data_IF_970869994696
#
_entry.id   IF_970869994696
#
_cell.length_a   1.000
_cell.length_b   1.000
_cell.length_c   1.000
_cell.angle_alpha   90.00
_cell.angle_beta   90.00
_cell.angle_gamma   90.00
#
_symmetry.space_group_name_H-M   'P 1'
#
loop_
_entity.id
_entity.type
_entity.pdbx_description
1 polymer ?
#
# COMPACT_ATOMS: atom_id res chain seq x y z
N UNK A 1 -10.07 -27.80 -9.92
CA UNK A 1 -10.40 -28.12 -8.79
C UNK A 1 -9.22 -27.91 -8.21
N UNK A 2 -7.86 -27.79 -8.05
CA UNK A 2 -7.08 -27.73 -7.48
C UNK A 2 -6.57 -25.92 -8.01
N UNK A 3 -6.48 -25.85 -8.99
CA UNK A 3 -6.40 -24.23 -9.02
C UNK A 3 -7.43 -23.01 -8.09
N UNK A 4 -8.08 -23.67 -8.23
CA UNK A 4 -9.85 -23.09 -6.83
C UNK A 4 -9.30 -23.46 -5.92
N UNK A 5 -8.73 -24.23 -5.02
CA UNK A 5 -8.72 -24.87 -3.70
C UNK A 5 -7.28 -24.00 -3.51
N UNK A 6 -6.43 -24.23 -4.32
CA UNK A 6 -4.95 -22.96 -4.17
C UNK A 6 -5.59 -21.67 -3.75
N UNK A 7 -6.30 -21.22 -4.55
CA UNK A 7 -6.59 -19.74 -4.69
C UNK A 7 -7.70 -19.09 -3.91
N UNK A 8 -8.69 -19.76 -3.21
CA UNK A 8 -9.22 -19.91 -1.88
C UNK A 8 -8.52 -19.93 -0.41
N UNK A 9 -7.17 -20.47 -0.43
CA UNK A 9 -6.43 -20.42 0.17
C UNK A 9 -5.72 -18.89 0.63
N UNK A 10 -4.80 -18.85 -0.96
CA UNK A 10 -4.16 -17.45 -0.84
C UNK A 10 -5.46 -16.13 -0.47
N UNK A 11 -6.88 -16.26 -1.23
CA UNK A 11 -7.93 -15.15 -1.47
C UNK A 11 -7.69 -14.91 -0.10
N UNK A 12 -8.27 -16.02 0.84
CA UNK A 12 -8.48 -16.23 1.87
C UNK A 12 -7.26 -15.38 3.34
N UNK A 13 -6.56 -16.00 3.29
CA UNK A 13 -5.46 -15.48 3.57
C UNK A 13 -4.89 -13.98 3.51
N UNK A 14 -4.56 -13.46 2.21
CA UNK A 14 -5.04 -11.91 1.86
C UNK A 14 -6.06 -11.20 2.90
N UNK A 15 -7.20 -11.60 2.46
CA UNK A 15 -8.54 -10.94 2.62
C UNK A 15 -8.28 -11.07 4.22
N UNK A 16 -7.97 -12.17 5.20
CA UNK A 16 -7.72 -11.73 6.78
C UNK A 16 -6.85 -11.00 7.20
N UNK A 17 -5.35 -11.22 6.63
CA UNK A 17 -4.39 -10.44 6.22
C UNK A 17 -4.83 -8.58 6.77
N UNK A 18 -5.54 -8.34 5.57
CA UNK A 18 -6.54 -6.87 5.18
C UNK A 18 -7.22 -6.81 6.12
N UNK A 19 -8.04 -7.62 6.90
CA UNK A 19 -8.99 -7.75 7.62
C UNK A 19 -8.46 -7.05 9.16
N UNK A 20 -7.36 -8.19 9.36
CA UNK A 20 -6.43 -7.59 10.69
C UNK A 20 -5.58 -6.44 10.70
N UNK A 21 -5.06 -6.16 9.62
CA UNK A 21 -4.80 -4.47 9.90
C UNK A 21 -5.66 -3.78 9.70
N UNK A 22 -7.01 -3.88 9.21
CA UNK A 22 -8.42 -2.91 9.22
C UNK A 22 -8.41 -2.57 11.08
N UNK A 23 -8.02 -3.68 12.10
CA UNK A 23 -7.62 -3.09 13.62
C UNK A 23 -6.87 -2.60 13.72
N UNK A 24 -7.15 -1.25 13.75
CA UNK A 24 -5.99 -0.34 14.72
C UNK A 24 -4.99 -0.35 15.59
N UNK A 25 -5.11 -1.81 16.33
CA UNK A 25 -4.11 -2.11 16.73
C UNK A 25 -2.80 -2.89 16.47
N UNK A 26 -2.98 -3.42 15.57
CA UNK A 26 -1.90 -4.33 14.93
C UNK A 26 -0.99 -3.38 13.60
N UNK A 27 0.02 -3.42 14.20
CA UNK A 27 1.07 -2.71 13.42
C UNK A 27 2.36 -3.75 12.62
N UNK A 28 1.84 -5.18 12.90
CA UNK A 28 2.63 -6.14 11.90
C UNK A 28 1.89 -7.10 11.26
N UNK A 29 2.42 -6.83 10.06
CA UNK A 29 2.11 -7.28 9.00
C UNK A 29 2.71 -8.92 8.69
N UNK A 30 1.62 -9.86 9.00
CA UNK A 30 1.60 -11.06 8.64
C UNK A 30 1.65 -12.41 7.62
N UNK A 31 2.23 -10.95 6.15
CA UNK A 31 2.71 -11.98 4.72
C UNK A 31 3.19 -12.89 5.05
N UNK A 32 3.53 -13.87 6.21
CA UNK A 32 3.66 -14.98 6.54
C UNK A 32 2.99 -16.45 6.32
N UNK A 33 3.46 -17.21 5.54
CA UNK A 33 2.38 -18.48 5.51
C UNK A 33 2.46 -19.15 6.63
N UNK A 34 3.18 -18.62 7.68
CA UNK A 34 3.25 -19.26 8.94
C UNK A 34 3.31 -18.56 9.88
N UNK A 35 2.21 -18.53 11.12
CA UNK A 35 2.21 -17.92 11.79
C UNK A 35 3.11 -17.35 12.52
N UNK A 36 3.44 -16.33 13.39
CA UNK A 36 4.72 -16.21 13.91
C UNK A 36 6.39 -15.80 13.93
N UNK A 37 6.23 -16.35 12.18
CA UNK A 37 7.61 -16.20 11.22
C UNK A 37 8.12 -14.42 11.59
N UNK A 38 9.54 -14.16 11.67
CA UNK A 38 9.95 -13.06 11.75
C UNK A 38 9.89 -12.21 10.42
N UNK A 39 9.80 -11.10 10.47
CA UNK A 39 9.91 -10.34 9.14
C UNK A 39 10.79 -10.43 8.32
N UNK A 40 10.41 -10.36 7.22
CA UNK A 40 11.27 -10.88 6.37
C UNK A 40 11.29 -9.89 4.88
N UNK A 41 11.95 -9.61 4.24
CA UNK A 41 11.79 -8.51 2.88
C UNK A 41 10.24 -8.59 2.46
N UNK A 42 10.02 -9.98 2.12
CA UNK A 42 8.85 -10.41 1.99
C UNK A 42 7.73 -9.99 2.68
N UNK A 43 7.48 -9.47 3.59
CA UNK A 43 6.15 -8.81 4.40
C UNK A 43 6.55 -7.37 4.24
N UNK A 44 7.46 -6.54 3.49
CA UNK A 44 7.58 -5.08 2.87
C UNK A 44 7.23 -5.04 1.71
N UNK A 45 6.89 -5.98 0.87
CA UNK A 45 6.44 -6.47 -0.74
C UNK A 45 5.40 -6.31 -0.37
N UNK A 46 4.72 -6.88 0.66
CA UNK A 46 2.70 -7.22 0.95
C UNK A 46 2.64 -5.79 1.92
N UNK A 47 3.20 -5.11 2.40
CA UNK A 47 2.95 -3.87 3.29
C UNK A 47 2.97 -2.96 1.85
N UNK A 48 3.32 -3.26 1.07
CA UNK A 48 3.60 -2.01 -0.49
C UNK A 48 1.98 -2.22 -0.89
N UNK A 49 1.96 -3.51 -1.03
CA UNK A 49 0.71 -3.93 -2.36
C UNK A 49 -0.46 -3.70 -1.29
N UNK A 50 -1.10 -4.15 -0.04
CA UNK A 50 -1.88 -3.69 0.73
C UNK A 50 -2.13 -2.17 1.08
N UNK A 51 -1.49 -1.32 0.90
CA UNK A 51 -1.41 0.11 1.16
C UNK A 51 -1.24 0.67 -0.23
N UNK A 52 -1.38 0.18 -1.21
CA UNK A 52 -1.63 0.85 -2.15
C UNK A 52 -2.40 0.85 -2.97
N UNK A 53 -3.40 2.53 -3.59
CA UNK A 53 -4.39 2.35 -3.91
C UNK A 53 -5.27 1.42 -4.74
N UNK A 54 -4.76 0.14 -5.07
CA UNK A 54 -5.24 -1.26 -5.62
C UNK A 54 -5.53 -2.15 -5.23
N UNK A 55 -5.16 -2.02 -3.74
CA UNK A 55 -5.63 -2.93 -2.66
C UNK A 55 -6.82 -2.80 -2.53
N UNK A 56 -8.05 -2.61 -2.84
CA UNK A 56 -9.25 -2.11 -2.09
C UNK A 56 -10.42 -1.47 -2.94
N UNK A 57 -11.52 -1.42 -2.59
CA UNK A 57 -12.24 -0.86 -3.48
C UNK A 57 -13.18 0.33 -2.57
N UNK A 58 -13.93 1.62 -2.92
CA UNK A 58 -14.82 2.01 -2.25
C UNK A 58 -14.13 2.52 -1.08
N UNK A 59 -12.42 3.10 -1.54
CA UNK A 59 -11.76 3.42 -0.29
C UNK A 59 -12.12 4.84 0.38
N UNK A 60 -13.12 5.61 -0.59
CA UNK A 60 -13.48 7.09 -0.32
C UNK A 60 -15.13 6.49 0.85
N UNK A 61 -15.77 5.83 0.79
CA UNK A 61 -16.56 5.47 1.48
C UNK A 61 -16.72 4.56 2.75
N UNK A 62 -15.64 4.08 2.93
CA UNK A 62 -15.45 2.48 3.85
C UNK A 62 -14.07 2.95 4.24
N UNK A 63 -13.68 2.87 5.40
CA UNK A 63 -12.61 2.93 6.13
C UNK A 63 -11.51 1.64 5.97
N UNK A 64 -10.41 2.16 5.00
CA UNK A 64 -9.82 0.87 4.14
C UNK A 64 -10.63 0.50 2.77
N UNK A 65 -11.65 0.67 2.73
CA UNK A 65 -12.55 0.30 1.18
C UNK A 65 -12.59 -1.28 1.96
N UNK A 66 -13.27 -2.27 0.64
CA UNK A 66 -13.15 -3.31 0.07
C UNK A 66 -12.16 -4.29 -0.35
N UNK A 67 -11.54 -4.89 0.49
CA UNK A 67 -10.01 -5.48 -0.34
C UNK A 67 -10.55 -6.09 -1.41
N UNK A 68 -9.77 -6.04 -2.26
CA UNK A 68 -9.83 -7.05 -3.87
C UNK A 68 -9.98 -8.21 -3.27
N UNK A 69 -9.06 -8.79 -2.61
CA UNK A 69 -8.71 -10.42 -1.83
C UNK A 69 -9.89 -10.98 -1.90
N UNK A 70 -11.31 -10.33 -1.80
CA UNK A 70 -12.53 -10.94 -0.97
C UNK A 70 -13.12 -11.38 -2.32
N UNK A 71 -13.23 -10.46 -3.49
CA UNK A 71 -13.78 -10.51 -4.45
C UNK A 71 -13.05 -12.03 -5.48
N UNK A 72 -11.54 -12.00 -5.41
CA UNK A 72 -11.04 -13.11 -5.61
C UNK A 72 -11.46 -14.40 -5.20
N UNK A 73 -11.79 -14.18 -3.46
CA UNK A 73 -11.98 -15.65 -2.88
C UNK A 73 -13.51 -15.78 -3.43
N UNK A 74 -14.57 -15.29 -3.70
CA UNK A 74 -16.09 -15.32 -3.74
C UNK A 74 -15.34 -15.85 -5.81
N UNK A 75 -14.81 -15.10 -6.45
CA UNK A 75 -14.43 -15.97 -7.57
C UNK A 75 -13.97 -17.43 -7.63
N UNK A 76 -12.78 -17.93 -6.55
CA UNK A 76 -12.33 -19.33 -6.47
C UNK A 76 -13.53 -19.91 -5.75
N UNK A 77 -13.95 -19.45 -4.99
CA UNK A 77 -15.53 -20.06 -4.26
C UNK A 77 -16.59 -21.06 -5.43
N UNK A 78 -16.70 -20.07 -6.16
CA UNK A 78 -17.43 -20.22 -7.62
C UNK A 78 -16.79 -21.31 -8.39
N UNK A 79 -15.53 -20.90 -8.85
CA UNK A 79 -15.08 -21.82 -9.64
C UNK A 79 -14.94 -23.38 -9.27
N UNK A 80 -14.93 -23.11 -7.93
CA UNK A 80 -14.86 -24.71 -7.21
C UNK A 80 -16.06 -25.01 -6.91
N UNK A 81 -16.94 -24.70 -6.84
CA UNK A 81 -18.05 -25.41 -6.63
C UNK A 81 -18.67 -25.67 -8.50
N UNK A 82 -18.28 -24.50 -9.15
CA UNK A 82 -18.71 -25.31 -10.33
C UNK A 82 -17.96 -26.29 -11.17
N UNK A 83 -16.79 -26.40 -10.61
CA UNK A 83 -15.75 -27.61 -11.27
C UNK A 83 -16.04 -28.51 -10.31
N UNK A 84 -17.29 -28.95 -9.19
CA UNK A 84 -17.26 -30.06 -8.70
C UNK A 84 -18.47 -30.26 -9.26
N UNK A 85 -19.65 -29.31 -9.28
CA UNK A 85 -20.41 -29.42 -10.51
C UNK A 85 -20.12 -30.15 -11.59
N UNK A 86 -19.06 -30.31 -12.83
CA UNK A 86 -18.90 -30.68 -13.39
C UNK A 86 -18.18 -31.86 -13.85
N UNK A 87 -17.39 -32.44 -12.07
CA UNK A 87 -16.70 -33.30 -12.37
C UNK A 87 -18.10 -34.69 -11.37
N UNK A 88 -18.55 -34.06 -10.41
CA UNK A 88 -20.23 -35.25 -10.44
C UNK A 88 -20.50 -35.62 -11.49
N UNK A 89 -20.55 -34.08 -12.47
CA UNK A 89 -22.11 -34.93 -13.77
C UNK A 89 -20.94 -35.48 -14.60
N UNK A 90 -19.77 -35.24 -14.56
CA UNK A 90 -18.55 -36.35 -15.29
C UNK A 90 -19.09 -36.43 -17.23
N UNK A 91 -19.55 -37.41 -18.08
CA UNK A 91 -19.70 -37.14 -19.14
C UNK A 91 -21.50 -36.66 -19.30
N UNK A 92 -22.24 -36.93 -18.16
CA UNK A 92 -23.51 -36.07 -18.72
C UNK A 92 -23.58 -34.50 -18.88
N UNK A 93 -22.12 -33.60 -18.11
CA UNK A 93 -22.28 -32.14 -18.03
C UNK A 93 -22.73 -32.04 -19.67
N UNK A 94 -23.31 -30.56 -19.70
CA UNK A 94 -23.63 -30.06 -21.15
C UNK A 94 -22.76 -29.86 -21.55
N UNK A 95 -22.49 -29.76 -23.04
CA UNK A 95 -21.10 -28.96 -23.60
C UNK A 95 -21.03 -27.46 -23.11
N UNK A 96 -22.37 -26.77 -23.40
CA UNK A 96 -22.62 -25.68 -23.05
C UNK A 96 -22.04 -25.28 -21.96
N UNK A 97 -22.39 -26.11 -20.32
CA UNK A 97 -21.64 -25.68 -19.14
C UNK A 97 -20.10 -25.74 -19.16
N UNK A 98 -19.48 -27.03 -19.60
CA UNK A 98 -18.41 -27.10 -20.09
C UNK A 98 -17.62 -26.20 -20.92
N UNK A 99 -18.19 -25.37 -22.30
CA UNK A 99 -17.52 -24.07 -23.10
C UNK A 99 -17.93 -23.24 -22.01
N UNK A 100 -18.78 -22.33 -21.41
CA UNK A 100 -19.19 -22.01 -20.33
C UNK A 100 -17.73 -21.81 -19.27
N UNK A 101 -17.69 -22.66 -18.79
CA UNK A 101 -16.89 -23.00 -18.02
C UNK A 101 -15.36 -22.35 -18.47
N UNK A 102 -14.90 -22.97 -19.48
CA UNK A 102 -13.74 -22.51 -20.40
C UNK A 102 -13.33 -21.17 -20.15
N UNK A 103 -14.70 -20.54 -20.88
CA UNK A 103 -14.56 -18.99 -21.04
C UNK A 103 -14.66 -18.30 -19.73
N UNK A 104 -15.68 -18.58 -18.79
CA UNK A 104 -15.23 -17.86 -17.69
C UNK A 104 -14.32 -17.93 -16.61
N UNK A 105 -13.63 -19.12 -16.93
CA UNK A 105 -12.43 -20.07 -16.31
C UNK A 105 -11.03 -18.88 -16.45
N UNK A 106 -11.18 -18.36 -17.43
CA UNK A 106 -10.08 -17.47 -17.62
C UNK A 106 -9.72 -16.19 -17.38
N UNK A 107 -11.37 -15.72 -17.07
CA UNK A 107 -11.45 -14.31 -16.37
C UNK A 107 -10.71 -14.06 -15.19
N UNK A 108 -9.92 -14.72 -14.10
CA UNK A 108 -9.51 -14.69 -13.08
C UNK A 108 -7.84 -14.76 -13.51
N UNK A 109 -7.32 -15.26 -14.70
CA UNK A 109 -5.81 -14.97 -15.14
C UNK A 109 -5.89 -13.80 -15.64
N UNK A 110 -7.08 -13.09 -16.77
CA UNK A 110 -7.00 -11.96 -16.84
C UNK A 110 -6.97 -10.67 -15.68
N UNK A 111 -7.39 -10.79 -14.93
CA UNK A 111 -7.36 -9.90 -13.72
C UNK A 111 -6.14 -9.80 -13.09
N UNK A 112 -5.63 -11.24 -12.72
CA UNK A 112 -4.42 -11.98 -12.03
C UNK A 112 -3.06 -11.03 -13.09
N UNK A 113 -3.12 -10.88 -14.65
CA UNK A 113 -2.47 -10.28 -15.52
C UNK A 113 -2.11 -8.68 -15.33
N UNK A 114 -3.38 -8.33 -15.22
CA UNK A 114 -3.61 -6.35 -15.18
C UNK A 114 -2.56 -6.25 -13.41
N UNK A 115 -3.42 -6.94 -12.43
CA UNK A 115 -3.01 -6.67 -11.36
C UNK A 115 -0.87 -6.97 -11.10
N UNK A 116 -0.74 -8.07 -11.83
CA UNK A 116 0.79 -8.31 -12.00
C UNK A 116 1.46 -7.17 -12.91
N UNK A 117 0.82 -6.81 -13.72
CA UNK A 117 1.33 -5.34 -14.44
C UNK A 117 1.62 -4.41 -12.98
N UNK A 118 0.32 -4.12 -12.49
CA UNK A 118 0.12 -3.03 -12.15
C UNK A 118 1.72 -3.41 -10.64
N UNK A 119 1.75 -4.24 -10.39
CA UNK A 119 2.90 -4.79 -9.19
C UNK A 119 3.89 -4.32 -10.00
N UNK A 120 4.05 -4.69 -11.01
CA UNK A 120 6.00 -4.42 -11.36
C UNK A 120 5.96 -2.84 -11.66
N UNK A 121 4.99 -2.58 -12.29
CA UNK A 121 5.37 -0.89 -13.15
C UNK A 121 5.11 0.30 -12.03
N UNK A 122 4.09 -0.04 -10.83
CA UNK A 122 3.85 0.91 -10.11
C UNK A 122 4.35 0.49 -8.45
N UNK A 123 4.46 -0.87 -8.30
CA UNK A 123 4.91 -0.93 -7.15
C UNK A 123 6.31 -0.99 -6.95
N UNK A 124 6.61 -1.71 -7.81
CA UNK A 124 8.34 -2.51 -7.91
C UNK A 124 8.64 -3.43 -7.33
N UNK A 125 7.55 -4.22 -6.61
CA UNK A 125 7.55 -5.30 -5.69
C UNK A 125 5.90 -6.44 -5.70
N UNK A 126 6.62 -7.79 -5.70
CA UNK A 126 5.87 -9.09 -5.72
C UNK A 126 5.51 -9.42 -4.37
N UNK A 127 4.23 -9.11 -4.03
CA UNK A 127 3.58 -10.20 -2.53
C UNK A 127 3.51 -10.98 -2.76
N UNK A 128 4.20 -12.36 -1.91
CA UNK A 128 3.78 -13.15 -2.28
C UNK A 128 2.16 -14.50 -2.22
N UNK A 129 1.67 -13.42 -1.69
CA UNK A 129 0.01 -14.11 -1.67
C UNK A 129 -0.66 -13.80 -2.75
N UNK A 130 -0.04 -12.55 -3.38
CA UNK A 130 -0.62 -11.73 -4.27
C UNK A 130 -0.10 -13.14 -5.63
N UNK A 131 1.16 -13.46 -5.90
CA UNK A 131 2.09 -14.34 -6.80
C UNK A 131 0.99 -15.62 -6.22
N UNK A 132 0.69 -16.29 -5.10
CA UNK A 132 0.27 -17.47 -5.21
C UNK A 132 -1.51 -17.20 -5.58
N UNK A 133 -2.31 -16.49 -5.77
CA UNK A 133 -3.49 -15.97 -6.18
C UNK A 133 -2.89 -16.36 -8.17
N UNK A 134 -2.02 -15.10 -8.65
CA UNK A 134 -1.93 -15.39 -10.04
C UNK A 134 -1.23 -16.71 -10.74
N UNK A 135 -0.74 -17.46 -9.70
CA UNK A 135 -0.39 -19.02 -10.20
C UNK A 135 -1.78 -19.64 -9.93
N UNK A 136 -2.88 -19.48 -8.95
CA UNK A 136 -4.07 -20.43 -8.78
C UNK A 136 -5.06 -19.73 -9.82
N UNK A 137 -4.92 -18.54 -10.68
CA UNK A 137 -5.38 -18.34 -11.60
C UNK A 137 -4.60 -19.09 -12.94
N UNK A 138 -3.89 -19.21 -13.16
CA UNK A 138 -3.52 -19.90 -14.17
C UNK A 138 -3.88 -21.12 -14.51
N UNK A 139 -3.38 -21.96 -13.08
CA UNK A 139 -4.11 -23.20 -13.04
C UNK A 139 -5.42 -23.43 -13.28
N UNK A 140 -6.25 -22.33 -12.69
CA UNK A 140 -7.29 -22.61 -12.94
C UNK A 140 -7.85 -22.57 -14.45
N UNK A 141 -6.80 -21.26 -15.27
CA UNK A 141 -7.66 -21.09 -16.67
C UNK A 141 -6.94 -22.37 -17.30
N UNK A 142 -5.74 -22.69 -17.14
CA UNK A 142 -5.38 -24.09 -17.94
C UNK A 142 -6.31 -25.35 -17.97
N UNK A 143 -6.76 -25.97 -16.35
CA UNK A 143 -7.66 -26.34 -16.43
C UNK A 143 -8.91 -26.91 -16.96
N UNK A 144 -9.31 -25.14 -16.82
CA UNK A 144 -10.76 -25.13 -17.79
C UNK A 144 -10.65 -25.14 -18.76
N UNK A 145 -9.91 -24.91 -19.93
CA UNK A 145 -9.60 -25.28 -21.38
C UNK A 145 -9.24 -25.81 -21.59
N UNK A 146 -8.26 -26.77 -21.16
CA UNK A 146 -8.24 -28.19 -20.93
C UNK A 146 -9.34 -29.51 -21.01
N UNK A 147 -10.01 -29.20 -20.23
CA UNK A 147 -11.27 -29.83 -19.94
C UNK A 147 -12.11 -29.59 -20.92
N UNK A 148 -12.14 -28.59 -21.67
CA UNK A 148 -13.45 -28.26 -22.50
C UNK A 148 -12.27 -28.63 -24.09
N UNK A 149 -11.02 -28.86 -23.92
CA UNK A 149 -10.66 -29.49 -25.25
C UNK A 149 -11.41 -30.53 -25.84
N UNK A 150 -11.26 -30.74 -27.21
CA UNK A 150 -12.26 -31.87 -27.97
C UNK A 150 -11.17 -33.06 -27.53
N UNK A 151 -11.88 -34.10 -27.22
CA UNK A 151 -10.73 -35.55 -26.88
C UNK A 151 -11.94 -36.38 -27.82
N UNK A 152 -12.19 -36.18 -29.24
CA UNK A 152 -12.60 -36.94 -30.33
C UNK A 152 -14.08 -36.45 -30.40
N UNK A 153 -15.10 -37.78 -30.93
CA UNK A 153 -16.23 -37.32 -31.05
C UNK A 153 -17.19 -37.18 -29.82
N UNK A 154 -17.07 -36.42 -28.91
CA UNK A 154 -18.20 -35.99 -27.58
C UNK A 154 -19.57 -36.56 -27.63
N UNK A 155 -20.23 -37.73 -27.35
CA UNK A 155 -20.90 -37.97 -26.92
C UNK A 155 -22.05 -37.16 -26.06
N UNK A 156 -21.32 -35.94 -25.04
CA UNK A 156 -22.14 -35.28 -24.21
C UNK A 156 -23.12 -34.15 -24.74
N UNK A 157 -24.27 -34.73 -23.94
CA UNK A 157 -25.77 -33.81 -24.60
C UNK A 157 -25.17 -31.93 -24.67
N UNK A 158 -25.52 -30.99 -25.77
CA UNK A 158 -25.63 -30.38 -25.69
C UNK A 158 -26.36 -29.42 -25.09
N UNK A 159 -27.04 -29.92 -24.12
CA UNK A 159 -27.85 -29.33 -23.28
C UNK A 159 -28.53 -27.86 -23.57
N UNK A 160 -29.24 -27.14 -22.44
CA UNK A 160 -29.77 -25.88 -22.51
C UNK A 160 -28.79 -25.18 -22.02
N UNK A 161 -29.25 -23.87 -22.36
CA UNK A 161 -28.20 -21.91 -21.73
C UNK A 161 -28.59 -22.10 -20.32
N UNK A 162 -29.54 -22.78 -20.59
CA UNK A 162 -30.40 -22.10 -19.02
C UNK A 162 -29.31 -22.99 -18.13
N UNK A 163 -28.64 -23.78 -18.02
CA UNK A 163 -27.93 -24.32 -17.11
C UNK A 163 -26.46 -23.36 -16.78
N UNK A 164 -25.65 -22.83 -17.81
CA UNK A 164 -24.51 -21.72 -17.48
C UNK A 164 -25.56 -20.23 -17.36
N UNK A 165 -26.57 -20.09 -17.37
CA UNK A 165 -27.35 -18.55 -17.32
C UNK A 165 -27.44 -18.66 -15.88
N UNK A 166 -27.74 -20.22 -15.02
CA UNK A 166 -28.28 -20.10 -13.61
C UNK A 166 -26.28 -19.89 -12.90
N UNK A 167 -25.77 -20.01 -13.81
CA UNK A 167 -24.52 -19.60 -13.04
C UNK A 167 -24.20 -18.66 -12.70
N UNK A 168 -24.65 -17.42 -13.95
CA UNK A 168 -24.34 -16.08 -13.62
C UNK A 168 -24.65 -15.42 -12.14
N UNK A 169 -25.99 -15.48 -12.21
CA UNK A 169 -26.60 -15.38 -10.29
C UNK A 169 -25.75 -15.78 -9.59
N UNK A 170 -25.42 -16.76 -9.37
CA UNK A 170 -23.93 -17.24 -8.26
C UNK A 170 -22.59 -16.73 -8.10
N UNK A 171 -22.47 -16.51 -9.57
CA UNK A 171 -20.63 -15.95 -9.36
C UNK A 171 -21.08 -14.36 -9.07
N UNK A 172 -22.45 -13.73 -9.39
CA UNK A 172 -22.72 -12.28 -8.93
C UNK A 172 -23.17 -12.33 -7.42
N UNK A 173 -23.51 -13.24 -6.58
CA UNK A 173 -24.24 -13.89 -5.20
C UNK A 173 -23.27 -13.94 -4.40
N UNK A 174 -22.30 -14.80 -4.36
CA UNK A 174 -20.61 -15.30 -4.30
C UNK A 174 -19.46 -14.32 -3.94
N UNK A 175 -19.78 -13.55 -4.73
CA UNK A 175 -18.65 -11.75 -4.96
C UNK A 175 -19.43 -10.78 -4.17
N UNK A 176 -20.78 -10.32 -4.60
CA UNK A 176 -21.42 -9.66 -4.16
C UNK A 176 -21.86 -9.47 -2.28
N UNK A 177 -22.37 -10.55 -2.45
CA UNK A 177 -22.61 -10.85 -0.90
C UNK A 177 -21.85 -10.82 0.24
N UNK A 178 -20.76 -11.41 0.10
CA UNK A 178 -19.35 -11.56 0.74
C UNK A 178 -19.37 -10.12 1.04
N UNK A 179 -19.13 -9.20 0.00
CA UNK A 179 -18.69 -7.65 0.04
C UNK A 179 -19.82 -6.38 1.02
N UNK A 180 -20.64 -6.77 0.40
CA UNK A 180 -21.81 -6.70 1.16
C UNK A 180 -21.98 -6.38 2.75
N UNK A 181 -22.11 -7.97 3.17
CA UNK A 181 -21.81 -8.21 4.53
C UNK A 181 -20.32 -7.32 4.95
N UNK A 182 -19.02 -7.55 4.59
CA UNK A 182 -18.20 -6.93 4.44
C UNK A 182 -17.95 -5.17 5.00
N UNK A 183 -18.86 -4.59 3.53
CA UNK A 183 -19.29 -3.42 4.27
C UNK A 183 -20.09 -2.39 5.14
N UNK A 184 -21.19 -3.26 5.50
CA UNK A 184 -22.48 -3.63 6.19
C UNK A 184 -21.41 -3.46 7.98
N UNK A 185 -20.62 -4.63 8.21
CA UNK A 185 -19.54 -4.87 9.42
C UNK A 185 -18.47 -3.60 9.17
N UNK A 186 -17.93 -2.88 8.84
CA UNK A 186 -16.86 -1.97 8.88
C UNK A 186 -17.60 -0.82 9.97
N UNK A 187 -16.94 -1.20 10.84
CA UNK A 187 -17.33 0.47 12.11
C UNK A 187 -17.46 1.97 11.36
N UNK A 188 -18.17 2.62 12.30
CA UNK A 188 -18.48 3.96 11.78
C UNK A 188 -17.01 4.50 12.17
N UNK A 189 -15.90 5.06 11.61
CA UNK A 189 -15.28 5.58 12.25
C UNK A 189 -14.50 7.29 12.30
N UNK A 190 -15.95 7.95 11.51
CA UNK A 190 -16.24 9.16 11.59
C UNK A 190 -15.81 10.06 12.92
N UNK A 191 -16.81 9.39 13.84
CA UNK A 191 -16.58 10.29 15.46
C UNK A 191 -14.70 9.88 15.91
N UNK A 192 -14.33 9.51 15.82
CA UNK A 192 -12.49 9.04 15.61
C UNK A 192 -11.61 10.05 14.94
N UNK A 193 -12.11 10.35 13.77
CA UNK A 193 -11.07 11.20 12.88
C UNK A 193 -11.20 12.60 13.42
N UNK A 194 -9.61 13.21 13.33
CA UNK A 194 -8.91 14.38 13.62
C UNK A 194 -9.16 14.58 15.34
N UNK A 195 -9.54 13.46 15.89
CA UNK A 195 -9.26 13.21 17.56
C UNK A 195 -7.75 13.49 18.16
N UNK A 196 -6.94 13.00 17.02
CA UNK A 196 -5.27 13.12 17.54
C UNK A 196 -4.66 14.08 17.89
N UNK A 197 -5.03 15.57 17.97
CA UNK A 197 -4.74 16.79 18.30
C UNK A 197 -4.78 17.78 17.22
N UNK A 198 -3.80 18.51 17.77
CA UNK A 198 -3.76 19.92 16.69
C UNK A 198 -2.60 20.23 17.32
N UNK A 199 -1.90 21.03 15.93
CA UNK A 199 -0.93 21.90 15.73
C UNK A 199 -1.06 22.99 16.93
N UNK A 200 0.15 23.18 18.25
CA UNK A 200 0.05 24.12 19.36
C UNK A 200 0.92 25.50 18.65
N UNK A 201 1.72 25.50 17.71
CA UNK A 201 2.56 26.25 17.05
C UNK A 201 2.42 26.38 15.55
N UNK A 202 1.88 27.24 15.20
CA UNK A 202 1.89 27.38 13.08
C UNK A 202 3.77 28.02 12.72
N UNK A 203 3.87 27.29 11.56
CA UNK A 203 5.28 27.28 11.13
C UNK A 203 5.60 29.22 10.72
N UNK A 204 6.61 29.37 10.88
CA UNK A 204 6.78 30.87 11.10
C UNK A 204 8.14 30.34 10.07
N UNK A 205 8.63 31.77 9.47
CA UNK A 205 9.76 31.90 8.63
C UNK A 205 11.33 31.39 9.27
N UNK A 206 10.97 31.35 10.30
CA UNK A 206 12.28 31.28 11.52
C UNK A 206 12.67 29.63 11.71
N UNK A 207 11.81 29.14 11.67
CA UNK A 207 11.64 27.16 11.85
C UNK A 207 11.97 26.86 10.34
N UNK A 208 12.18 27.39 9.16
CA UNK A 208 13.11 26.64 8.20
C UNK A 208 13.10 25.69 7.29
N UNK A 209 11.03 25.75 7.70
CA UNK A 209 10.81 24.45 6.87
C UNK A 209 10.50 24.23 5.53
N UNK A 210 11.22 22.79 4.80
CA UNK A 210 11.13 22.84 3.45
C UNK A 210 10.12 23.21 2.72
N UNK A 211 9.72 23.51 1.88
CA UNK A 211 8.34 23.74 0.60
C UNK A 211 8.46 22.51 -0.06
N UNK A 212 7.32 21.86 0.28
CA UNK A 212 7.31 20.87 -1.18
C UNK A 212 5.73 21.04 -1.68
N UNK A 213 5.52 22.41 -2.36
CA UNK A 213 4.02 22.91 -2.57
C UNK A 213 3.71 22.27 -4.00
N UNK A 214 2.11 21.10 -4.35
CA UNK A 214 2.26 20.69 -5.31
C UNK A 214 2.00 21.96 -7.02
N UNK A 215 1.40 21.15 -7.88
CA UNK A 215 1.26 22.22 -8.68
C UNK A 215 -0.53 22.60 -8.80
N UNK A 216 -1.21 22.01 -7.91
CA UNK A 216 -2.77 23.04 -7.75
C UNK A 216 -3.26 22.63 -6.35
N UNK A 217 -1.81 23.21 -5.36
CA UNK A 217 -2.33 23.44 -3.91
C UNK A 217 -4.03 24.08 -3.48
N UNK A 218 -4.51 23.67 -2.79
CA UNK A 218 -5.68 23.82 -2.15
C UNK A 218 -6.51 23.69 -0.78
N UNK A 219 -5.10 22.73 -0.42
CA UNK A 219 -5.40 22.57 1.24
C UNK A 219 -3.46 22.60 1.63
N UNK A 220 -3.28 23.85 3.13
CA UNK A 220 -2.10 23.51 3.83
C UNK A 220 -2.03 22.25 4.30
N UNK A 221 -0.73 21.68 4.06
CA UNK A 221 -0.26 20.60 5.01
C UNK A 221 1.25 21.00 5.90
N UNK A 222 1.56 20.27 7.00
CA UNK A 222 2.64 19.91 7.31
C UNK A 222 3.21 18.51 7.55
N UNK A 223 4.11 18.30 7.33
CA UNK A 223 4.12 17.19 7.42
C UNK A 223 5.88 16.72 8.13
N UNK A 224 5.92 16.04 9.36
CA UNK A 224 7.63 15.65 9.86
C UNK A 224 7.45 14.48 9.55
N UNK A 225 8.42 14.19 8.89
CA UNK A 225 9.14 12.78 8.19
C UNK A 225 10.58 12.69 8.15
N UNK A 226 10.35 11.24 8.42
CA UNK A 226 12.27 10.54 7.97
C UNK A 226 12.72 10.42 6.98
N UNK A 227 13.79 10.65 5.96
CA UNK A 227 13.83 10.40 4.86
C UNK A 227 14.10 8.64 4.93
N UNK A 228 14.14 7.73 5.69
CA UNK A 228 14.80 6.43 5.84
C UNK A 228 13.63 6.00 7.10
N UNK A 229 13.21 6.44 6.81
CA UNK A 229 11.50 5.51 7.22
C UNK A 229 10.69 4.70 6.87
N UNK A 230 10.73 3.55 6.30
CA UNK A 230 9.43 2.59 5.58
C UNK A 230 8.15 3.18 5.45
N UNK A 231 7.54 3.66 6.85
CA UNK A 231 6.19 4.16 6.90
C UNK A 231 6.08 5.67 5.87
N UNK A 232 7.19 6.46 6.28
CA UNK A 232 7.14 8.03 5.48
C UNK A 232 7.15 7.75 3.67
N UNK A 233 8.11 6.65 3.45
CA UNK A 233 8.12 6.15 2.04
C UNK A 233 6.42 5.85 1.52
N UNK A 234 6.20 4.47 2.14
CA UNK A 234 4.92 4.60 1.66
C UNK A 234 3.91 5.42 2.18
N UNK A 235 3.95 6.12 2.52
CA UNK A 235 2.88 7.65 2.81
C UNK A 235 2.84 8.18 1.85
N UNK A 236 4.30 8.80 1.80
CA UNK A 236 4.51 9.71 0.37
C UNK A 236 4.02 9.22 -0.84
N UNK A 237 4.53 7.79 -1.15
CA UNK A 237 4.21 7.08 -2.16
C UNK A 237 2.71 6.97 -2.81
N UNK A 238 1.68 6.86 -1.66
CA UNK A 238 0.62 7.13 -1.64
C UNK A 238 -0.34 7.97 -1.95
N UNK A 239 0.25 8.74 -1.05
CA UNK A 239 -0.18 10.98 -1.64
C UNK A 239 -0.24 11.06 -3.25
N UNK A 240 1.59 10.49 -4.10
CA UNK A 240 1.24 10.41 -4.90
C UNK A 240 0.87 10.12 -5.95
N UNK A 241 0.42 8.58 -5.85
CA UNK A 241 -0.22 8.05 -6.69
C UNK A 241 -2.09 7.95 -6.54
N UNK A 242 -1.44 8.82 -5.32
CA UNK A 242 -3.70 9.20 -5.19
C UNK A 242 -3.70 10.71 -5.93
N UNK A 243 -2.42 11.34 -6.14
CA UNK A 243 -2.50 12.48 -6.62
C UNK A 243 -2.76 13.56 -5.56
N UNK A 244 -3.19 13.77 -4.03
CA UNK A 244 -3.24 14.57 -3.70
C UNK A 244 -2.09 15.02 -3.21
N UNK A 245 -0.98 14.85 -3.33
CA UNK A 245 0.61 15.51 -3.32
C UNK A 245 0.50 16.78 -4.07
N UNK A 246 0.01 16.67 -5.10
CA UNK A 246 -0.20 17.45 -6.00
C UNK A 246 -1.34 18.90 -5.80
N UNK A 247 -2.04 18.60 -4.52
CA UNK A 247 -3.44 19.00 -3.72
C UNK A 247 -3.11 20.08 -2.99
N UNK A 248 -1.88 19.71 -2.14
CA UNK A 248 -1.36 20.38 -0.69
C UNK A 248 -0.15 21.26 -1.29
N UNK A 249 -0.35 22.73 -0.20
CA UNK A 249 0.54 22.98 0.28
C UNK A 249 1.67 22.33 0.98
N UNK A 250 2.50 21.71 1.23
CA UNK A 250 3.18 21.15 2.12
C UNK A 250 4.71 21.87 2.69
N UNK A 251 4.38 21.89 3.69
CA UNK A 251 5.70 22.64 4.68
C UNK A 251 6.39 21.36 5.05
N UNK A 252 7.36 21.03 5.04
CA UNK A 252 8.30 19.85 5.58
C UNK A 252 9.06 20.05 6.86
N UNK A 253 8.90 19.32 7.62
CA UNK A 253 9.85 19.18 9.16
C UNK A 253 10.54 17.99 9.02
N UNK A 254 11.73 17.57 8.60
CA UNK A 254 12.76 16.57 8.33
C UNK A 254 12.92 16.11 10.11
N UNK A 255 13.10 15.09 10.51
CA UNK A 255 12.50 14.56 11.71
C UNK A 255 12.92 12.71 11.87
N UNK A 256 14.75 13.23 11.63
CA UNK A 256 15.59 12.20 11.52
C UNK A 256 15.05 10.71 13.03
N UNK A 257 15.01 9.71 12.76
CA UNK A 257 15.12 8.87 13.86
C UNK A 257 16.17 8.20 14.15
N UNK A 258 17.03 8.87 14.38
CA UNK A 258 18.48 9.05 14.35
C UNK A 258 18.76 10.19 15.39
N UNK A 259 19.46 8.90 16.58
CA UNK A 259 20.73 9.67 17.50
C UNK A 259 21.36 10.53 17.81
N UNK A 260 22.31 10.43 16.08
CA UNK A 260 23.61 11.25 15.78
C UNK A 260 22.79 12.60 15.72
N UNK A 261 21.53 13.27 15.42
CA UNK A 261 21.23 14.56 15.69
C UNK A 261 20.29 14.93 16.25
N UNK A 262 19.24 13.78 16.55
CA UNK A 262 17.98 13.80 17.30
C UNK A 262 18.24 13.48 18.74
N UNK A 263 18.42 14.63 19.54
CA UNK A 263 18.79 14.48 20.79
C UNK A 263 17.31 13.82 21.72
N UNK A 264 16.22 13.48 21.20
CA UNK A 264 15.12 12.71 21.90
C UNK A 264 14.63 11.76 22.07
N UNK A 265 15.74 10.99 21.02
CA UNK A 265 16.52 9.56 20.93
C UNK A 265 17.41 8.57 21.82
N UNK A 266 17.69 7.85 22.73
CA UNK A 266 18.67 7.15 23.22
C UNK A 266 19.34 6.63 22.13
N UNK A 267 19.27 5.98 20.88
CA UNK A 267 19.44 4.91 20.12
C UNK A 267 18.82 5.03 18.56
N UNK A 268 19.44 5.20 17.38
CA UNK A 268 19.36 5.21 16.11
C UNK A 268 18.24 4.14 15.70
N UNK A 269 17.25 4.69 15.07
CA UNK A 269 16.13 3.32 14.71
C UNK A 269 16.18 3.55 13.31
N UNK A 270 16.52 4.68 12.54
CA UNK A 270 17.43 4.81 11.52
C UNK A 270 18.81 5.18 11.17
N UNK A 271 19.67 4.58 11.44
CA UNK A 271 21.67 4.73 11.30
C UNK A 271 21.49 5.20 9.97
N UNK A 272 21.66 6.51 10.15
CA UNK A 272 22.22 7.66 8.42
C UNK A 272 20.96 8.63 8.12
N UNK A 273 19.92 8.58 9.06
CA UNK A 273 18.63 9.39 8.78
C UNK A 273 19.08 11.00 8.97
N UNK A 274 19.94 11.40 9.57
CA UNK A 274 20.47 12.91 10.26
C UNK A 274 21.67 13.50 8.52
N UNK A 275 22.23 12.25 8.32
CA UNK A 275 22.89 12.72 6.78
C UNK A 275 22.17 12.65 5.62
N UNK A 276 21.04 11.99 5.19
CA UNK A 276 20.09 12.24 4.57
C UNK A 276 19.77 13.41 4.44
N UNK A 277 18.95 13.73 5.82
CA UNK A 277 18.05 14.82 6.25
C UNK A 277 19.14 16.16 6.01
N UNK A 278 20.22 15.98 6.35
CA UNK A 278 20.88 17.48 5.66
C UNK A 278 21.17 17.20 4.50
N UNK A 279 21.09 16.47 3.23
CA UNK A 279 20.81 15.96 1.96
C UNK A 279 19.93 16.66 1.62
N UNK A 280 19.01 16.64 2.19
CA UNK A 280 17.49 16.77 1.70
C UNK A 280 17.47 18.41 1.57
N UNK A 281 18.06 18.81 3.01
CA UNK A 281 17.82 20.58 3.09
C UNK A 281 18.76 21.03 2.01
N UNK A 282 20.41 20.42 1.77
CA UNK A 282 21.25 20.86 1.20
C UNK A 282 20.56 20.98 -0.52
N UNK A 283 19.22 20.19 -0.98
CA UNK A 283 18.74 20.44 -2.20
C UNK A 283 18.15 21.79 -2.56
N UNK A 284 17.81 22.32 -1.31
CA UNK A 284 17.02 23.87 -1.33
C UNK A 284 15.96 23.64 -2.64
N UNK A 285 15.75 24.44 -3.25
CA UNK A 285 13.96 24.43 -4.44
C UNK A 285 14.85 22.81 -5.01
N UNK A 286 15.45 21.74 -4.84
CA UNK A 286 15.50 20.56 -5.31
C UNK A 286 15.37 19.79 -3.80
N UNK A 287 14.71 20.16 -3.09
CA UNK A 287 14.52 19.76 -1.69
C UNK A 287 13.45 18.48 -1.85
N UNK A 288 12.45 18.34 -2.92
CA UNK A 288 12.05 17.64 -3.04
C UNK A 288 12.34 16.60 -4.22
N UNK A 289 13.01 16.80 -4.57
CA UNK A 289 13.57 15.44 -5.68
C UNK A 289 14.90 14.73 -4.72
N UNK A 290 15.67 15.22 -3.82
CA UNK A 290 16.25 14.86 -2.97
C UNK A 290 15.52 13.58 -2.19
N UNK A 291 14.65 14.36 -1.28
CA UNK A 291 13.87 13.90 -0.41
C UNK A 291 13.11 12.33 -1.30
N UNK A 292 12.50 12.65 -2.67
CA UNK A 292 11.91 11.50 -3.41
C UNK A 292 12.71 10.43 -3.95
N UNK A 293 14.23 11.11 -4.67
CA UNK A 293 15.29 9.91 -4.56
C UNK A 293 16.05 9.11 -3.19
N UNK A 294 15.70 10.03 -2.05
CA UNK A 294 15.92 9.23 -0.57
C UNK A 294 15.22 8.13 -0.62
N UNK A 295 13.58 8.25 -0.82
CA UNK A 295 12.64 7.14 -0.54
C UNK A 295 12.69 6.38 -2.02
N UNK A 296 13.03 5.99 -3.07
CA UNK A 296 13.34 5.23 -3.99
C UNK A 296 14.57 5.01 -3.83
N UNK A 297 15.26 5.09 -3.53
CA UNK A 297 16.88 4.51 -3.19
C UNK A 297 16.89 3.75 -1.36
N UNK A 298 15.45 4.16 -0.79
CA UNK A 298 15.82 3.85 0.85
C UNK A 298 16.34 2.56 1.28
N UNK A 299 16.31 1.56 0.91
CA UNK A 299 16.71 0.12 1.21
C UNK A 299 18.28 0.49 1.06
N UNK A 300 18.69 0.67 -0.25
CA UNK A 300 20.56 1.15 0.00
C UNK A 300 20.72 2.24 0.61
N UNK A 301 20.00 3.09 0.66
CA UNK A 301 20.56 4.44 1.96
C UNK A 301 20.82 3.38 3.18
N UNK A 302 19.40 2.98 3.88
CA UNK A 302 19.29 2.48 5.00
C UNK A 302 20.66 1.36 5.47
N UNK A 303 20.86 0.13 4.29
CA UNK A 303 22.13 -0.21 4.52
C UNK A 303 23.29 0.25 4.53
N UNK A 304 23.19 1.22 4.09
CA UNK A 304 24.43 2.21 3.61
C UNK A 304 24.43 2.95 5.46
N UNK A 305 23.87 3.46 5.96
CA UNK A 305 23.73 4.32 6.64
C UNK A 305 24.05 3.07 8.25
N UNK A 306 23.25 2.00 7.80
CA UNK A 306 23.83 0.78 8.80
C UNK A 306 25.57 0.29 8.92
N UNK A 307 26.30 0.60 7.60
CA UNK A 307 27.59 0.15 7.32
C UNK A 307 28.70 1.30 7.41
N UNK A 308 27.63 2.44 8.09
CA UNK A 308 28.36 3.72 8.77
C UNK A 308 28.83 4.87 7.64
N UNK A 309 28.89 5.98 8.21
CA UNK A 309 28.96 7.05 7.36
C UNK A 309 29.44 7.10 6.04
N UNK A 310 30.41 7.09 6.41
CA UNK A 310 31.53 6.91 4.70
C UNK A 310 30.86 6.09 3.71
N UNK A 311 29.85 5.38 3.24
CA UNK A 311 29.40 4.37 2.54
C UNK A 311 28.11 4.95 2.28
N UNK A 312 27.57 5.73 3.51
CA UNK A 312 26.15 6.93 2.81
C UNK A 312 26.63 7.79 2.33
N UNK A 313 27.67 8.46 2.62
CA UNK A 313 28.34 9.49 1.72
C UNK A 313 28.64 9.23 0.18
N UNK A 314 29.15 8.31 0.28
CA UNK A 314 29.48 7.98 -0.94
C UNK A 314 28.50 7.64 -1.78
N UNK A 315 27.13 7.27 -1.51
CA UNK A 315 26.04 7.34 -2.21
C UNK A 315 25.29 8.71 -2.60
N UNK A 316 25.42 9.40 -2.26
CA UNK A 316 25.12 11.10 -1.72
C UNK A 316 26.07 12.12 -2.44
N UNK A 317 27.04 11.44 -2.38
CA UNK A 317 27.89 12.31 -3.64
C UNK A 317 28.01 11.86 -4.93
N UNK A 318 27.65 10.31 -5.15
CA UNK A 318 27.85 9.69 -6.08
C UNK A 318 26.41 10.21 -7.24
N UNK A 319 25.45 10.63 -6.37
CA UNK A 319 23.98 11.12 -6.76
C UNK A 319 24.25 12.55 -7.43
N UNK A 320 23.93 13.32 -6.02
CA UNK A 320 24.14 14.45 -6.10
C UNK A 320 25.56 15.75 -5.92
N UNK A 321 26.54 15.26 -5.97
CA UNK A 321 28.00 15.89 -6.09
C UNK A 321 28.87 16.15 -4.87
N UNK A 322 29.91 16.70 -5.00
CA UNK A 322 30.85 16.90 -3.73
C UNK A 322 30.12 17.95 -2.92
N UNK A 323 29.60 19.08 -3.97
CA UNK A 323 29.33 20.38 -3.35
C UNK A 323 28.16 19.72 -1.94
N UNK A 324 27.30 19.09 -2.63
CA UNK A 324 25.98 18.48 -1.46
C UNK A 324 26.66 18.01 -0.22
N UNK A 325 27.74 17.13 -0.71
CA UNK A 325 28.49 16.89 1.03
C UNK A 325 29.21 17.80 1.64
N UNK A 326 29.64 18.95 0.62
CA UNK A 326 30.10 20.33 1.70
C UNK A 326 29.25 21.26 2.57
N UNK A 327 27.66 20.79 1.92
CA UNK A 327 26.94 22.01 2.03
C UNK A 327 26.68 20.88 3.61
N UNK A 328 26.05 19.34 3.47
CA UNK A 328 25.63 17.97 4.49
C UNK A 328 26.51 18.61 5.55
N UNK A 329 27.85 19.22 5.52
CA UNK A 329 29.07 19.15 6.79
C UNK A 329 28.88 20.30 7.35
N UNK A 330 28.62 21.62 6.44
CA UNK A 330 27.79 22.42 7.17
C UNK A 330 27.32 22.95 8.24
N UNK A 331 27.68 24.24 9.01
CA UNK A 331 27.48 24.55 10.60
C UNK A 331 25.78 24.92 10.09
N UNK A 332 25.32 25.68 9.28
CA UNK A 332 23.99 25.91 8.32
C UNK A 332 23.54 24.85 8.15
N UNK A 333 23.74 23.68 7.45
CA UNK A 333 22.74 22.99 7.53
C UNK A 333 22.34 22.33 9.00
N UNK A 334 23.18 21.96 9.98
CA UNK A 334 23.03 21.44 11.16
C UNK A 334 22.00 22.46 11.85
N UNK A 335 22.31 23.65 11.69
CA UNK A 335 21.53 24.30 12.65
C UNK A 335 19.87 24.85 11.93
N UNK A 336 19.83 24.13 10.50
CA UNK A 336 18.14 24.41 10.29
C UNK A 336 17.59 22.53 10.90
N UNK A 337 18.66 21.94 10.24
CA UNK A 337 17.86 20.43 10.92
C UNK A 337 17.65 20.98 12.90
N UNK A 338 18.17 21.08 13.46
CA UNK A 338 18.14 21.94 14.67
C UNK A 338 17.13 22.66 14.85
N UNK A 339 16.29 24.00 14.08
CA UNK A 339 15.14 24.49 14.16
C UNK A 339 13.81 23.17 13.74
N UNK A 340 13.85 22.19 12.94
CA UNK A 340 13.32 21.85 12.56
C UNK A 340 13.00 20.20 13.49
N UNK A 341 13.98 19.79 14.53
CA UNK A 341 13.95 19.51 15.99
C UNK A 341 12.90 19.83 16.85
N UNK A 342 13.40 21.26 17.16
CA UNK A 342 12.98 22.50 18.20
C UNK A 342 11.51 22.62 17.23
N UNK A 343 11.15 22.80 16.38
CA UNK A 343 9.68 22.98 16.10
C UNK A 343 8.89 21.91 16.13
N UNK A 344 9.47 20.49 15.99
CA UNK A 344 8.83 19.60 16.40
C UNK A 344 8.09 19.43 18.30
N UNK A 345 9.46 19.70 18.79
CA UNK A 345 9.35 19.52 20.03
C UNK A 345 8.45 20.89 20.74
N UNK A 346 8.14 21.86 19.88
CA UNK A 346 7.17 22.67 20.51
C UNK A 346 5.84 22.32 20.24
N UNK A 347 5.78 22.06 19.00
CA UNK A 347 4.59 21.21 18.77
C UNK A 347 4.10 19.68 19.75
N UNK A 348 5.06 19.19 20.57
CA UNK A 348 4.73 17.93 20.97
C UNK A 348 4.64 17.01 20.51
N UNK A 349 5.11 16.91 19.30
CA UNK A 349 5.73 15.94 18.52
C UNK A 349 6.08 14.76 18.80
N UNK A 350 5.20 13.13 18.64
CA UNK A 350 6.06 12.02 18.99
C UNK A 350 7.13 12.08 18.50
N UNK A 351 7.55 10.92 19.31
CA UNK A 351 9.03 10.07 18.46
C UNK A 351 9.13 9.15 17.56
N UNK A 352 7.71 9.68 16.58
CA UNK A 352 7.46 8.60 15.35
C UNK A 352 7.08 9.81 13.99
N UNK A 353 7.23 8.70 12.74
CA UNK A 353 6.84 9.80 11.58
C UNK A 353 6.43 8.52 10.71
N UNK A 354 5.40 8.95 9.66
CA UNK A 354 5.21 10.30 9.66
C UNK A 354 4.33 11.15 10.59
N UNK A 355 4.89 12.14 11.02
CA UNK A 355 3.09 12.74 11.62
C UNK A 355 2.66 13.98 11.02
N UNK A 356 1.41 13.94 10.36
CA UNK A 356 0.74 14.82 9.31
C UNK A 356 -0.41 15.25 10.09
N UNK A 357 -0.16 17.26 9.44
CA UNK A 357 -1.40 17.90 9.70
C UNK A 357 -2.04 18.42 8.76
N UNK A 358 -2.87 18.21 8.34
CA UNK A 358 -3.68 19.19 7.46
C UNK A 358 -4.34 20.41 8.27
N UNK A 359 -3.85 21.74 7.43
CA UNK A 359 -3.94 22.84 8.67
C UNK A 359 -3.28 22.59 9.83
N UNK A 360 -4.03 22.54 10.89
CA UNK A 360 -3.78 22.95 12.35
C UNK A 360 -4.21 21.54 12.48
N UNK A 361 -5.22 20.61 12.35
CA UNK A 361 -5.81 19.26 12.64
C UNK A 361 -4.84 18.22 12.14
N UNK A 362 -4.73 17.07 13.21
CA UNK A 362 -3.51 16.39 13.23
C UNK A 362 -4.02 15.03 12.83
N UNK A 363 -3.53 14.58 11.32
CA UNK A 363 -4.32 13.31 11.10
C UNK A 363 -3.73 12.02 12.20
N UNK A 364 -4.70 11.02 12.83
CA UNK A 364 -4.04 9.85 13.72
C UNK A 364 -3.27 9.03 12.70
N UNK A 365 -2.03 8.55 13.25
CA UNK A 365 -1.05 7.82 12.60
C UNK A 365 -1.65 6.46 12.01
N UNK A 366 -3.03 6.33 12.62
CA UNK A 366 -3.92 4.92 12.11
C UNK A 366 -4.77 4.50 10.98
N UNK A 367 -4.86 6.62 10.82
CA UNK A 367 -5.08 6.98 9.43
C UNK A 367 -4.01 7.55 8.20
N UNK A 368 -3.09 7.08 8.46
CA UNK A 368 -2.04 7.74 7.45
C UNK A 368 -1.64 6.50 6.07
N UNK A 369 -2.53 5.41 7.02
CA UNK A 369 -2.10 4.00 6.08
C UNK A 369 -3.11 3.60 5.41
N UNK A 370 -4.37 2.51 5.28
CA UNK A 370 -5.25 1.82 4.49
C UNK A 370 -6.23 3.15 4.58
N UNK A 371 -6.49 3.64 5.96
CA UNK A 371 -7.64 4.68 5.95
C UNK A 371 -7.45 5.89 5.03
N UNK A 372 -6.14 6.10 4.76
CA UNK A 372 -5.96 7.63 4.54
C UNK A 372 -7.09 8.52 3.58
N UNK A 373 -7.35 7.25 2.04
CA UNK A 373 -8.52 8.09 1.19
C UNK A 373 -9.82 8.71 2.22
N UNK A 374 -10.30 7.88 2.92
CA UNK A 374 -11.06 7.72 3.51
C UNK A 374 -11.15 8.95 4.49
N UNK A 375 -9.82 9.46 5.20
CA UNK A 375 -10.02 10.09 6.56
C UNK A 375 -9.88 11.76 5.30
N UNK A 376 -9.18 11.78 4.59
CA UNK A 376 -8.92 12.50 3.67
C UNK A 376 -10.40 13.61 2.79
N UNK A 377 -11.00 12.25 2.53
CA UNK A 377 -12.77 12.65 1.69
C UNK A 377 -13.55 13.34 3.45
N UNK A 378 -13.05 12.53 4.55
CA UNK A 378 -14.05 13.69 5.70
C UNK A 378 -13.02 15.22 6.37
N UNK A 379 -11.90 14.96 5.95
CA UNK A 379 -11.20 15.88 6.74
C UNK A 379 -10.92 17.16 6.13
N UNK A 380 -10.61 16.79 4.48
CA UNK A 380 -10.27 17.56 3.32
C UNK A 380 -11.11 17.17 2.40
N UNK A 381 -12.30 16.90 1.64
CA UNK A 381 -12.92 16.67 0.42
C UNK A 381 -12.14 17.19 -0.66
N UNK A 382 -11.88 18.52 -0.60
CA UNK A 382 -11.08 19.46 -1.67
C UNK A 382 -9.60 18.50 -2.11
N UNK A 383 -9.10 17.68 -1.20
CA UNK A 383 -7.44 17.89 -2.02
C UNK A 383 -7.86 16.31 -2.70
N UNK A 384 -9.38 15.08 -2.33
CA UNK A 384 -9.51 14.14 -2.91
C UNK A 384 -10.64 14.15 -4.15
N UNK A 385 -11.10 15.31 -5.13
CA UNK A 385 -12.04 15.48 -5.86
C UNK A 385 -11.39 15.28 -7.31
#
# INVERSE_FOLDING_TARGET
MVGSALGLTFASSSTLDYAAHLDRRLHDLHCSFVPGAPPTDAAEACRTAMYSPYAALFRDKYWGGIPISLFALGAFAFFAGFALYLLIAGERAPRRAVGFFALVGVTPLLVSLVMAGISATQLGSFCKTCVGIYISSFLLALGALLGAAPKGPSERPLGSWLVPAAFLPALGAVSLVPAAVYASSVPDHRPYLGLCGSLKKEPAAGDALLRMTGQRPVKPALFFEDPLCPTCRAFHQRLAAEGVLERLDVQLALFPLDSECNWMLSSAMHPGACTVSKAVICGKDRGRQVLEWAYDEQEALSRAGKLGAPTLRALIEKRWGADTLQCVDSNDTKQILNKHLHFATENGIAVSTPQVFLGKQRICDEDTDMGLRYTLRVLAPEVVR
#
